data_IF_925073914018
#
_entry.id   IF_925073914018
#
_cell.length_a   1.000
_cell.length_b   1.000
_cell.length_c   1.000
_cell.angle_alpha   90.00
_cell.angle_beta   90.00
_cell.angle_gamma   90.00
#
_symmetry.space_group_name_H-M   'P 1'
#
loop_
_entity.id
_entity.type
_entity.pdbx_description
1 polymer ?
#
# COMPACT_ATOMS: atom_id res chain seq x y z
N UNK A 1 21.62 -12.35 24.43
CA UNK A 1 19.94 -12.83 23.50
C UNK A 1 19.37 -11.84 22.49
N UNK A 2 18.87 -11.86 21.97
CA UNK A 2 18.31 -10.61 20.47
C UNK A 2 16.79 -10.98 21.00
N UNK A 3 16.65 -9.58 21.40
CA UNK A 3 15.02 -9.86 21.80
C UNK A 3 14.07 -8.80 20.56
N UNK A 4 14.98 -8.62 19.37
CA UNK A 4 14.56 -8.48 18.39
C UNK A 4 13.14 -8.99 17.54
N UNK A 5 12.31 -8.27 17.16
CA UNK A 5 11.34 -9.24 16.39
C UNK A 5 11.02 -8.39 14.68
N UNK A 6 10.83 -9.29 14.15
CA UNK A 6 10.37 -9.62 12.38
C UNK A 6 9.19 -8.43 12.83
N UNK A 7 8.98 -6.80 12.10
CA UNK A 7 8.09 -6.78 11.65
C UNK A 7 6.83 -6.51 10.80
N UNK A 8 5.84 -6.71 11.01
CA UNK A 8 4.78 -7.29 9.98
C UNK A 8 4.81 -6.66 8.91
N UNK A 9 4.35 -7.97 7.75
CA UNK A 9 4.87 -7.60 6.23
C UNK A 9 3.86 -6.48 5.86
N UNK A 10 4.18 -5.44 5.01
CA UNK A 10 3.66 -4.73 4.41
C UNK A 10 3.48 -3.15 5.54
N UNK A 11 3.98 -2.75 6.42
CA UNK A 11 3.99 -1.93 7.33
C UNK A 11 5.46 -1.27 7.19
N UNK A 12 5.15 0.20 7.29
CA UNK A 12 6.16 0.83 7.12
C UNK A 12 7.35 0.46 8.15
N UNK A 13 7.83 0.43 9.01
CA UNK A 13 8.79 -0.24 10.16
C UNK A 13 9.08 -1.41 9.35
N UNK A 14 8.42 -2.35 8.45
CA UNK A 14 9.17 -3.48 7.84
C UNK A 14 9.81 -2.81 6.44
N UNK A 15 9.35 -1.80 5.76
CA UNK A 15 9.75 -1.38 4.88
C UNK A 15 10.85 -0.48 5.08
N UNK A 16 10.93 0.37 6.21
CA UNK A 16 11.90 1.16 6.47
C UNK A 16 13.19 0.43 6.47
N UNK A 17 12.90 -0.74 7.59
CA UNK A 17 13.99 -1.69 7.88
C UNK A 17 14.53 -2.41 6.53
N UNK A 18 13.52 -2.68 5.77
CA UNK A 18 13.52 -3.65 4.60
C UNK A 18 14.90 -2.82 3.62
N UNK A 19 14.27 -1.51 3.59
CA UNK A 19 15.36 -1.04 2.51
C UNK A 19 16.79 -0.07 3.04
N UNK A 20 17.09 -0.34 4.06
CA UNK A 20 18.19 0.03 4.49
C UNK A 20 19.34 -1.08 4.43
N UNK A 21 18.82 -1.83 4.09
CA UNK A 21 19.76 -3.47 3.62
C UNK A 21 19.52 -4.29 2.52
N UNK A 22 19.16 -3.77 1.44
CA UNK A 22 18.97 -3.92 0.66
C UNK A 22 18.76 -3.25 -0.75
N UNK A 23 19.22 -3.64 -2.24
CA UNK A 23 18.46 -2.80 -2.87
C UNK A 23 17.17 -1.87 -3.28
N UNK A 24 16.05 -2.65 -3.04
CA UNK A 24 15.10 -2.60 -2.82
C UNK A 24 13.96 -3.06 -2.16
N UNK A 25 12.71 -2.74 -2.45
CA UNK A 25 12.10 -2.88 -1.51
C UNK A 25 10.41 -3.64 -2.61
N UNK A 26 9.62 -4.31 -1.84
CA UNK A 26 8.33 -4.84 -2.53
C UNK A 26 7.01 -4.79 -1.56
N UNK A 27 5.94 -4.52 -1.94
CA UNK A 27 4.97 -4.36 -0.84
C UNK A 27 3.17 -4.20 -1.63
N UNK A 28 2.96 -4.30 -1.19
CA UNK A 28 1.06 -4.11 -1.98
C UNK A 28 0.12 -2.91 -1.19
N UNK A 29 -0.41 -2.69 -2.17
CA UNK A 29 -1.47 -1.28 -1.51
C UNK A 29 -2.51 -2.31 -2.33
N UNK A 30 -3.08 -1.62 -1.25
CA UNK A 30 -4.97 -1.57 -1.78
C UNK A 30 -5.71 -0.40 -1.57
N UNK A 31 -6.88 -0.35 -2.37
CA UNK A 31 -7.78 1.14 -2.31
C UNK A 31 -8.99 1.19 -1.08
N UNK A 32 -8.76 2.24 -0.24
CA UNK A 32 -10.10 1.89 0.27
C UNK A 32 -11.08 2.69 0.21
N UNK A 33 -12.06 2.57 1.14
CA UNK A 33 -13.59 2.95 0.56
C UNK A 33 -13.40 4.85 -0.23
N UNK A 34 -13.02 5.43 1.20
CA UNK A 34 -11.85 6.62 0.87
C UNK A 34 -11.24 7.15 -0.10
N UNK A 35 -10.60 5.99 -0.68
CA UNK A 35 -9.73 6.49 -1.83
C UNK A 35 -8.37 6.61 -1.39
N UNK A 36 -8.49 6.02 -0.23
CA UNK A 36 -6.54 6.33 0.14
C UNK A 36 -6.03 4.79 0.10
N UNK A 37 -4.18 4.96 -0.23
CA UNK A 37 -3.82 3.77 -0.71
C UNK A 37 -3.71 3.09 0.70
N UNK A 38 -3.72 1.90 0.33
CA UNK A 38 -3.28 1.40 2.32
C UNK A 38 -2.33 -0.19 1.69
N UNK A 39 -1.55 0.12 3.11
CA UNK A 39 -0.41 -1.08 2.96
C UNK A 39 -1.11 -2.17 3.77
N UNK A 40 -1.57 -3.53 2.63
CA UNK A 40 -2.07 -4.65 2.86
C UNK A 40 -2.02 -5.60 1.74
N UNK A 41 -1.64 -6.79 2.21
CA UNK A 41 -1.64 -7.96 1.15
C UNK A 41 -3.09 -8.66 0.97
N UNK A 42 -3.17 -8.51 1.97
CA UNK A 42 -4.45 -9.84 1.69
C UNK A 42 -6.17 -9.18 1.11
N UNK A 43 -7.37 -9.56 0.71
CA UNK A 43 -8.37 -9.39 0.23
C UNK A 43 -9.25 -8.83 1.55
N UNK A 44 -9.21 -9.90 2.60
CA UNK A 44 -9.57 -9.80 3.92
C UNK A 44 -8.89 -9.47 4.89
N UNK A 45 -9.18 -8.53 5.86
CA UNK A 45 -8.49 -8.33 7.25
C UNK A 45 -8.74 -9.16 7.98
N UNK A 46 -8.20 -9.52 9.22
CA UNK A 46 -7.91 -10.71 10.19
C UNK A 46 -9.50 -10.78 11.04
N UNK A 47 -10.49 -9.36 11.26
CA UNK A 47 -11.06 -9.21 11.73
C UNK A 47 -12.56 -9.53 10.56
N UNK A 48 -11.71 -10.15 9.31
CA UNK A 48 -13.20 -10.57 7.98
C UNK A 48 -14.07 -9.19 7.76
N UNK A 49 -13.17 -8.27 7.29
CA UNK A 49 -13.78 -7.11 6.80
C UNK A 49 -13.10 -6.78 5.60
N UNK A 50 -13.59 -6.27 4.35
CA UNK A 50 -12.90 -5.89 3.25
C UNK A 50 -12.35 -4.69 3.05
N UNK A 51 -10.71 -4.34 3.35
CA UNK A 51 -10.20 -3.13 2.71
C UNK A 51 -11.07 -2.20 2.46
N UNK A 52 -11.42 -2.59 1.02
CA UNK A 52 -12.07 -1.56 -0.17
C UNK A 52 -13.69 -1.19 0.18
N UNK A 53 -14.39 -1.59 1.32
CA UNK A 53 -15.34 -1.56 2.11
C UNK A 53 -15.22 -0.48 3.22
N UNK A 54 -14.10 -0.16 3.99
CA UNK A 54 -13.74 0.48 4.99
C UNK A 54 -13.01 1.83 4.92
N UNK A 55 -13.60 2.80 5.49
CA UNK A 55 -12.83 3.90 5.15
C UNK A 55 -11.18 3.39 5.86
N UNK A 56 -10.33 4.46 5.80
CA UNK A 56 -8.70 4.28 5.85
C UNK A 56 -8.43 3.96 7.36
N UNK A 57 -9.63 5.16 8.38
CA UNK A 57 -9.36 5.35 9.30
C UNK A 57 -10.37 4.31 9.98
N UNK A 58 -10.84 3.53 9.60
CA UNK A 58 -11.49 2.73 10.17
C UNK A 58 -10.97 0.79 10.13
N UNK A 59 -10.11 0.86 9.79
CA UNK A 59 -8.98 -0.14 9.38
C UNK A 59 -8.15 -0.19 10.85
N UNK A 60 -7.41 -1.87 10.75
CA UNK A 60 -7.00 -2.39 11.73
C UNK A 60 -5.61 -1.63 11.95
N UNK A 61 -4.92 -0.86 13.08
CA UNK A 61 -3.51 -0.56 13.11
C UNK A 61 -2.83 -0.89 12.26
N UNK A 62 -2.92 -2.08 12.34
CA UNK A 62 -1.12 -2.48 11.38
C UNK A 62 -1.58 -2.15 9.58
N UNK A 63 -2.64 -1.64 9.47
CA UNK A 63 -2.94 -1.14 8.02
C UNK A 63 -2.75 0.44 8.49
N UNK A 64 -1.41 0.42 7.44
CA UNK A 64 -1.14 1.66 7.15
C UNK A 64 -1.39 2.61 5.96
N UNK A 65 -0.87 3.64 5.61
CA UNK A 65 -1.37 4.32 4.49
C UNK A 65 -0.08 4.54 3.70
N UNK A 66 -0.10 4.60 2.50
CA UNK A 66 0.82 4.97 1.23
C UNK A 66 1.75 6.28 1.61
N UNK A 67 0.90 7.49 2.49
CA UNK A 67 1.00 8.58 2.77
C UNK A 67 2.00 8.73 3.49
N UNK A 68 1.23 7.91 4.50
CA UNK A 68 2.60 7.67 5.58
C UNK A 68 4.01 7.30 5.47
N UNK A 69 3.79 6.22 4.50
CA UNK A 69 4.92 5.68 4.34
C UNK A 69 5.93 6.89 3.80
N UNK A 70 5.16 7.16 2.87
CA UNK A 70 5.97 8.55 1.84
C UNK A 70 6.42 9.77 2.61
N UNK A 71 5.70 9.97 3.78
CA UNK A 71 6.11 11.25 4.70
C UNK A 71 7.35 10.49 5.57
N UNK A 72 7.41 9.36 5.59
CA UNK A 72 8.77 8.71 6.56
C UNK A 72 10.03 9.01 5.33
N UNK A 73 10.94 10.51 5.76
CA UNK A 73 12.10 10.76 4.52
C UNK A 73 13.25 9.69 4.54
N UNK A 74 13.44 9.10 6.31
CA UNK A 74 14.23 7.41 6.01
C UNK A 74 14.11 6.33 5.37
N UNK A 75 12.85 6.94 4.36
CA UNK A 75 12.31 5.57 3.59
C UNK A 75 12.95 6.37 2.09
N UNK A 76 11.97 7.43 1.50
CA UNK A 76 12.27 8.32 0.40
C UNK A 76 13.51 8.67 -0.32
N UNK A 77 14.81 8.90 0.96
CA UNK A 77 15.41 9.43 0.61
C UNK A 77 16.69 8.08 0.15
N UNK A 78 16.11 6.90 0.48
CA UNK A 78 16.71 5.70 0.04
C UNK A 78 17.05 5.40 -1.71
N UNK A 79 15.61 6.04 -1.76
CA UNK A 79 15.36 5.93 -3.45
C UNK A 79 15.93 6.68 -4.41
N UNK A 80 15.55 8.55 -3.47
CA UNK A 80 16.11 9.94 -4.14
C UNK A 80 17.47 9.88 -4.56
N UNK A 81 18.27 9.62 -3.17
CA UNK A 81 19.55 9.78 -3.24
C UNK A 81 20.45 8.75 -3.18
N UNK A 82 19.84 7.25 -2.82
CA UNK A 82 21.03 6.22 -3.46
C UNK A 82 20.43 5.23 -4.37
N UNK A 83 19.37 5.86 -5.12
CA UNK A 83 18.82 4.80 -6.34
C UNK A 83 18.36 4.04 -6.48
N UNK A 84 18.14 3.08 -5.33
CA UNK A 84 17.05 2.13 -4.89
C UNK A 84 16.09 2.09 -5.57
N UNK A 85 15.23 0.78 -5.50
CA UNK A 85 13.66 0.85 -6.45
C UNK A 85 12.56 -0.24 -5.20
N UNK A 86 11.76 0.17 -5.99
CA UNK A 86 10.21 -0.54 -5.47
C UNK A 86 9.72 -1.08 -6.01
N UNK A 87 9.17 -2.40 -5.82
CA UNK A 87 8.15 -2.98 -6.86
C UNK A 87 6.74 -2.64 -5.83
N UNK A 88 6.05 -2.09 -6.32
CA UNK A 88 4.61 -1.92 -5.92
C UNK A 88 3.72 -2.72 -6.66
N UNK A 89 2.96 -3.65 -6.25
CA UNK A 89 1.95 -3.99 -6.37
C UNK A 89 0.30 -3.54 -5.83
N UNK A 90 -0.15 -3.38 -6.90
CA UNK A 90 -1.39 -2.93 -6.47
C UNK A 90 -2.64 -4.42 -6.55
N UNK A 91 -3.38 -4.28 -5.52
CA UNK A 91 -4.46 -5.27 -5.59
C UNK A 91 -5.66 -5.05 -6.09
N UNK A 92 -6.53 -6.13 -6.38
CA UNK A 92 -8.08 -5.87 -6.87
C UNK A 92 -8.50 -6.21 -6.00
N UNK A 93 -9.72 -5.45 -5.73
CA UNK A 93 -10.38 -6.03 -5.15
C UNK A 93 -11.29 -7.28 -5.14
N UNK A 94 -11.53 -7.92 -3.60
CA UNK A 94 -12.25 -9.12 -3.56
C UNK A 94 -13.33 -9.05 -4.44
N UNK A 95 -14.10 -10.18 -5.95
CA UNK A 95 -15.21 -10.45 -5.77
C UNK A 95 -16.54 -10.06 -5.18
N UNK A 96 -16.24 -10.55 -3.34
CA UNK A 96 -17.47 -10.51 -3.00
C UNK A 96 -17.73 -8.93 -2.46
N UNK A 97 -16.70 -8.17 -2.78
CA UNK A 97 -16.71 -7.23 -1.56
C UNK A 97 -17.62 -5.88 -2.00
N UNK A 98 -18.48 -6.23 -3.37
CA UNK A 98 -18.72 -5.09 -4.12
C UNK A 98 -18.45 -4.51 -5.09
N UNK A 99 -16.89 -3.89 -4.96
CA UNK A 99 -15.90 -3.30 -5.32
C UNK A 99 -15.42 -3.85 -6.86
N UNK A 100 -15.74 -5.23 -7.12
CA UNK A 100 -15.07 -5.85 -8.37
C UNK A 100 -16.26 -5.62 -9.62
N UNK A 101 -17.18 -5.06 -9.25
CA UNK A 101 -18.26 -4.71 -10.38
C UNK A 101 -19.34 -5.76 -11.08
N UNK A 102 -19.62 -7.08 -10.26
CA UNK A 102 -20.18 -8.22 -10.84
C UNK A 102 -20.17 -8.72 -11.94
N UNK A 103 -21.77 -8.81 -12.97
CA UNK A 103 -21.26 -8.75 -13.97
C UNK A 103 -20.40 -7.85 -15.21
N UNK A 104 -20.58 -6.88 -14.90
CA UNK A 104 -19.74 -5.92 -15.44
C UNK A 104 -18.00 -5.62 -14.98
N UNK A 105 -17.81 -6.52 -13.98
CA UNK A 105 -16.59 -6.26 -12.87
C UNK A 105 -15.53 -6.03 -13.83
N UNK A 106 -15.25 -6.73 -15.19
CA UNK A 106 -13.60 -6.34 -15.68
C UNK A 106 -14.06 -4.74 -15.99
N UNK A 107 -14.56 -4.09 -16.39
CA UNK A 107 -14.70 -2.37 -16.84
C UNK A 107 -14.82 -1.84 -15.08
N UNK A 108 -15.31 -1.89 -14.28
CA UNK A 108 -15.28 -1.43 -13.08
C UNK A 108 -14.03 -2.07 -12.03
N UNK A 109 -13.40 -3.19 -12.31
CA UNK A 109 -12.20 -3.77 -11.88
C UNK A 109 -11.21 -2.65 -13.16
N UNK A 110 -11.11 -2.30 -13.98
CA UNK A 110 -10.02 -1.93 -14.51
C UNK A 110 -10.25 -0.13 -13.89
N UNK A 111 -11.56 0.34 -13.87
CA UNK A 111 -11.51 1.69 -13.23
C UNK A 111 -10.86 1.60 -11.82
N UNK A 112 -10.85 0.80 -10.88
CA UNK A 112 -10.73 0.65 -9.67
C UNK A 112 -9.22 0.69 -9.84
N UNK A 113 -8.21 0.11 -10.40
CA UNK A 113 -6.86 -0.32 -11.27
C UNK A 113 -6.59 1.00 -11.28
N UNK A 114 -7.33 1.68 -12.16
CA UNK A 114 -6.45 2.70 -12.89
C UNK A 114 -6.58 4.02 -11.92
N UNK A 115 -7.71 3.98 -11.01
CA UNK A 115 -7.57 4.75 -9.69
C UNK A 115 -6.17 4.38 -9.33
N UNK A 116 -6.18 3.75 -8.69
CA UNK A 116 -5.31 3.44 -7.55
C UNK A 116 -4.11 3.65 -8.27
N UNK A 117 -3.60 3.51 -9.97
CA UNK A 117 -2.41 3.85 -10.98
C UNK A 117 -2.29 5.48 -10.67
N UNK A 118 -3.86 6.01 -10.49
CA UNK A 118 -3.69 7.33 -10.64
C UNK A 118 -2.99 8.23 -9.74
N UNK A 119 -3.73 7.73 -8.23
CA UNK A 119 -3.22 8.11 -6.69
C UNK A 119 -2.00 7.43 -6.22
N UNK A 120 -1.36 6.37 -7.00
CA UNK A 120 0.48 6.08 -7.04
C UNK A 120 1.35 7.29 -7.70
N UNK A 121 0.79 7.49 -8.78
CA UNK A 121 1.06 8.68 -9.25
C UNK A 121 1.46 10.10 -9.04
N UNK A 122 0.29 10.56 -8.10
CA UNK A 122 -0.59 11.56 -7.38
C UNK A 122 0.91 11.82 -6.52
N UNK A 123 0.91 10.74 -5.28
CA UNK A 123 1.46 10.56 -4.36
C UNK A 123 3.05 10.69 -4.78
N UNK A 124 3.60 10.01 -5.53
CA UNK A 124 4.84 10.34 -5.91
C UNK A 124 5.80 11.56 -6.81
N UNK A 125 4.67 12.09 -7.06
CA UNK A 125 4.48 13.30 -8.13
C UNK A 125 4.90 14.67 -6.84
N UNK A 126 4.44 14.25 -5.54
CA UNK A 126 4.34 14.91 -4.18
C UNK A 126 5.46 15.18 -3.23
N UNK A 127 6.45 13.73 -3.78
CA UNK A 127 7.67 13.86 -3.73
C UNK A 127 8.79 14.96 -3.86
N UNK A 128 9.16 15.74 -3.00
CA UNK A 128 10.35 16.34 -3.59
C UNK A 128 11.55 15.93 -3.88
N UNK A 129 11.65 15.64 -5.43
CA UNK A 129 13.35 15.27 -6.00
C UNK A 129 14.03 16.91 -5.92
N UNK A 130 14.88 16.39 -5.12
CA UNK A 130 15.46 17.58 -4.87
C UNK A 130 17.00 17.99 -5.28
#
# INVERSE_FOLDING_TARGET
MSSWKKPRENTIESLVHGIKFSDGVEFDLRLSDDEQLVLYHNSITEDNRFPECELAEDLPDYIQTFDELLSKKEFTREFTEEGKFACIELKAPHPNSGKAGGWIRGAKRLEHMQKMVDLVNESLDSIEIG
#
